data_IF_644506534761
#
_entry.id   IF_644506534761
#
_cell.length_a   1.000
_cell.length_b   1.000
_cell.length_c   1.000
_cell.angle_alpha   90.00
_cell.angle_beta   90.00
_cell.angle_gamma   90.00
#
_symmetry.space_group_name_H-M   'P 1'
#
loop_
_entity.id
_entity.type
_entity.pdbx_description
1 polymer ?
#
# COMPACT_ATOMS: atom_id res chain seq x y z
N UNK A 1 3.83 11.17 -6.96
CA UNK A 1 3.37 12.25 -5.91
C UNK A 1 2.80 12.02 -4.65
N UNK A 2 3.03 12.55 -3.58
CA UNK A 2 2.23 12.44 -2.57
C UNK A 2 0.72 13.28 -2.68
N UNK A 3 -0.14 12.95 -1.71
CA UNK A 3 -1.33 13.50 -1.61
C UNK A 3 -1.80 14.07 -0.61
N UNK A 4 -1.43 13.35 0.44
CA UNK A 4 -1.92 13.46 1.46
C UNK A 4 -0.52 13.20 2.56
N UNK A 5 -0.47 14.13 3.88
CA UNK A 5 0.45 13.68 5.23
C UNK A 5 -0.01 13.71 6.41
N UNK A 6 0.42 13.06 7.36
CA UNK A 6 -0.06 13.50 8.19
C UNK A 6 1.24 13.39 9.45
N UNK A 7 1.59 14.10 10.23
CA UNK A 7 2.55 13.90 11.43
C UNK A 7 1.61 13.66 13.00
N UNK A 8 2.28 12.82 13.67
CA UNK A 8 2.29 13.00 14.91
C UNK A 8 2.97 13.87 15.50
N UNK A 9 2.77 14.72 16.62
CA UNK A 9 3.63 15.68 17.31
C UNK A 9 3.51 14.92 18.99
N UNK A 10 4.35 15.63 19.22
CA UNK A 10 4.63 15.25 21.09
C UNK A 10 5.53 16.47 21.17
N UNK A 11 4.48 17.24 22.35
CA UNK A 11 4.99 19.15 22.27
C UNK A 11 5.06 19.64 21.01
N UNK A 12 6.37 19.91 20.85
CA UNK A 12 6.39 20.75 19.93
C UNK A 12 7.39 19.70 18.83
N UNK A 13 7.89 18.49 18.32
CA UNK A 13 8.53 17.37 18.20
C UNK A 13 7.53 16.64 17.31
N UNK A 14 7.63 16.40 15.67
CA UNK A 14 6.85 15.40 14.26
C UNK A 14 7.97 14.23 15.27
N UNK A 15 7.28 13.21 16.02
CA UNK A 15 7.36 12.15 16.04
C UNK A 15 6.66 10.58 15.16
N UNK A 16 6.36 11.47 14.20
CA UNK A 16 5.71 10.54 13.16
C UNK A 16 5.18 10.83 12.34
N UNK A 17 5.14 10.43 11.43
CA UNK A 17 4.68 10.38 9.93
C UNK A 17 3.92 9.29 9.26
N UNK A 18 3.05 9.53 8.44
CA UNK A 18 2.15 8.71 7.78
C UNK A 18 2.27 9.53 6.19
N UNK A 19 2.34 8.83 5.15
CA UNK A 19 2.60 9.31 3.59
C UNK A 19 1.37 8.24 3.27
N UNK A 20 0.63 9.59 2.21
CA UNK A 20 -0.06 8.25 1.57
C UNK A 20 -0.09 9.50 -0.16
N UNK A 21 0.31 8.26 -0.93
CA UNK A 21 0.26 8.96 -2.24
C UNK A 21 -0.72 8.60 -3.71
N UNK A 22 -0.47 8.51 -4.37
CA UNK A 22 -1.64 7.52 -5.54
C UNK A 22 -0.86 6.30 -5.75
N UNK A 23 -2.08 5.61 -5.60
CA UNK A 23 -1.99 4.01 -6.07
C UNK A 23 -1.48 3.75 -7.43
N UNK A 24 -0.53 2.27 -6.89
CA UNK A 24 0.23 1.64 -7.96
C UNK A 24 -1.18 1.05 -9.00
N UNK A 25 -0.85 1.22 -10.02
CA UNK A 25 -2.29 0.43 -11.29
C UNK A 25 -1.78 -0.94 -11.03
N UNK A 26 -0.71 -1.53 -10.76
CA UNK A 26 -0.55 -3.08 -10.90
C UNK A 26 -0.65 -4.02 -9.84
N UNK A 27 -1.92 -3.60 -9.03
CA UNK A 27 -2.20 -4.29 -7.74
C UNK A 27 -3.57 -5.49 -8.02
N UNK A 28 -3.14 -6.38 -8.21
CA UNK A 28 -3.85 -7.74 -8.07
C UNK A 28 -5.32 -7.82 -7.52
N UNK A 29 -4.71 -7.72 -5.97
CA UNK A 29 -5.45 -7.45 -5.09
C UNK A 29 -6.72 -6.66 -4.60
N UNK A 30 -6.47 -5.52 -5.34
CA UNK A 30 -7.11 -4.22 -4.96
C UNK A 30 -8.25 -4.75 -5.92
N UNK A 31 -8.09 -5.35 -7.70
CA UNK A 31 -8.85 -5.60 -8.51
C UNK A 31 -10.08 -6.51 -8.34
N UNK A 32 -9.21 -7.81 -7.22
CA UNK A 32 -10.12 -8.76 -6.69
C UNK A 32 -11.16 -8.38 -5.52
N UNK A 33 -10.36 -7.55 -4.79
CA UNK A 33 -11.68 -6.83 -3.88
C UNK A 33 -12.53 -6.04 -4.34
N UNK A 34 -12.37 -5.26 -5.30
CA UNK A 34 -13.24 -3.85 -6.03
C UNK A 34 -14.12 -5.01 -7.41
N UNK A 35 -13.54 -6.39 -7.27
CA UNK A 35 -14.73 -7.25 -8.27
C UNK A 35 -14.00 -6.77 -9.96
N UNK A 36 -12.93 -5.79 -9.81
CA UNK A 36 -12.94 -5.20 -11.46
C UNK A 36 -12.04 -6.23 -11.88
N UNK A 37 -12.53 -6.38 -13.27
CA UNK A 37 -11.99 -7.41 -14.17
C UNK A 37 -11.36 -6.63 -15.76
N UNK A 38 -10.75 -6.62 -16.73
CA UNK A 38 -10.49 -6.08 -17.53
C UNK A 38 -9.08 -5.06 -17.89
N UNK A 39 -8.99 -4.34 -19.04
CA UNK A 39 -7.78 -3.28 -18.69
C UNK A 39 -8.28 -2.33 -18.28
N UNK A 40 -7.15 -1.07 -17.77
CA UNK A 40 -7.21 0.23 -17.42
C UNK A 40 -7.50 1.01 -18.67
N UNK A 41 -8.54 1.39 -19.01
CA UNK A 41 -8.17 3.21 -19.54
C UNK A 41 -8.00 4.36 -18.61
N UNK A 42 -7.57 5.68 -19.60
CA UNK A 42 -7.59 6.55 -18.82
C UNK A 42 -8.26 7.02 -17.73
N UNK A 43 -9.96 7.27 -18.40
CA UNK A 43 -10.61 7.15 -17.79
C UNK A 43 -11.22 7.06 -16.14
N UNK A 44 -11.09 5.49 -16.29
CA UNK A 44 -11.45 4.56 -15.36
C UNK A 44 -10.04 4.95 -14.06
N UNK A 45 -8.77 4.88 -14.56
CA UNK A 45 -7.56 4.56 -14.16
C UNK A 45 -7.66 6.18 -12.99
N UNK A 46 -8.03 7.63 -13.78
CA UNK A 46 -8.15 8.50 -13.10
C UNK A 46 -9.67 8.95 -12.07
N UNK A 47 -10.59 7.84 -12.08
CA UNK A 47 -11.44 7.50 -11.44
C UNK A 47 -10.87 6.76 -10.00
N UNK A 48 -10.42 5.77 -10.23
CA UNK A 48 -10.22 4.67 -9.25
C UNK A 48 -8.79 6.07 -8.10
N UNK A 49 -7.77 6.57 -9.25
CA UNK A 49 -6.73 7.27 -8.48
C UNK A 49 -7.67 8.81 -7.54
N UNK A 50 -8.97 9.13 -7.77
CA UNK A 50 -9.68 10.16 -7.01
C UNK A 50 -10.48 9.48 -5.77
N UNK A 51 -10.32 8.04 -6.02
CA UNK A 51 -11.60 7.60 -4.71
C UNK A 51 -10.60 6.65 -3.37
N UNK A 52 -8.78 6.45 -3.69
CA UNK A 52 -8.02 5.28 -3.49
C UNK A 52 -6.55 6.16 -3.20
N UNK A 53 -5.99 5.66 -2.84
CA UNK A 53 -4.61 6.34 -1.89
C UNK A 53 -3.95 5.26 -1.33
N UNK A 54 -3.28 4.74 -1.45
CA UNK A 54 -2.27 3.95 -0.61
C UNK A 54 -1.25 4.61 0.21
N UNK A 55 -1.47 4.03 1.73
CA UNK A 55 -0.35 4.64 2.51
C UNK A 55 0.90 4.00 2.68
N UNK A 56 2.17 4.85 2.09
CA UNK A 56 3.08 4.07 1.62
C UNK A 56 3.71 4.22 2.54
N UNK A 57 4.04 5.31 3.32
CA UNK A 57 5.17 5.54 4.95
C UNK A 57 4.47 5.18 6.16
N UNK A 58 4.82 4.67 6.95
CA UNK A 58 4.62 4.94 8.60
C UNK A 58 5.93 5.12 8.96
N UNK A 59 6.40 6.04 9.53
CA UNK A 59 7.43 5.98 9.92
C UNK A 59 7.34 6.40 11.58
N UNK A 60 8.02 6.28 12.68
CA UNK A 60 7.82 6.66 14.34
C UNK A 60 9.47 6.51 15.04
N UNK A 61 9.30 7.82 15.73
CA UNK A 61 11.10 8.58 16.08
C UNK A 61 11.17 6.93 16.60
N UNK A 62 12.35 6.50 16.60
CA UNK A 62 12.87 5.03 17.44
C UNK A 62 12.42 5.24 18.95
N UNK A 63 12.89 6.45 19.49
CA UNK A 63 12.47 6.52 21.13
C UNK A 63 11.05 6.12 21.68
N UNK A 64 9.99 6.19 20.42
CA UNK A 64 8.52 6.34 20.98
C UNK A 64 8.26 4.96 20.07
N UNK A 65 8.86 4.20 19.75
CA UNK A 65 8.65 2.56 19.31
C UNK A 65 8.34 1.74 20.51
N UNK A 66 7.25 0.67 20.41
CA UNK A 66 7.38 -0.33 21.36
C UNK A 66 6.13 -0.10 22.52
N UNK A 67 5.75 1.44 22.36
CA UNK A 67 4.72 2.02 23.48
C UNK A 67 3.19 1.60 22.70
N UNK A 68 3.37 0.87 21.09
CA UNK A 68 1.58 0.88 21.11
C UNK A 68 0.89 1.91 20.20
N UNK A 69 1.63 3.37 20.20
CA UNK A 69 1.08 4.48 19.82
C UNK A 69 0.55 4.63 18.43
N UNK A 70 1.81 4.02 17.50
CA UNK A 70 2.06 4.08 16.38
C UNK A 70 0.14 3.25 15.78
N UNK A 71 -0.46 2.62 15.96
CA UNK A 71 -2.04 2.22 15.56
C UNK A 71 -2.72 2.69 15.79
N UNK A 72 -2.86 3.60 16.42
CA UNK A 72 -3.86 4.56 16.87
C UNK A 72 -3.48 5.79 16.05
N UNK A 73 -1.86 6.32 15.73
CA UNK A 73 -1.57 7.04 14.73
C UNK A 73 -1.95 7.14 13.23
N UNK A 74 -2.15 5.71 12.66
CA UNK A 74 -2.08 5.34 12.17
C UNK A 74 -3.89 4.95 11.81
N UNK A 75 -5.02 4.92 12.39
CA UNK A 75 -5.93 5.01 12.16
C UNK A 75 -6.62 6.21 12.38
N UNK A 76 -5.90 7.24 12.96
CA UNK A 76 -6.04 8.46 12.71
C UNK A 76 -6.04 9.17 11.69
N UNK A 77 -4.80 8.83 11.19
CA UNK A 77 -4.37 9.24 9.99
C UNK A 77 -4.86 9.03 8.81
N UNK A 78 -5.77 7.88 8.77
CA UNK A 78 -6.58 7.38 7.97
C UNK A 78 -8.24 7.88 8.11
N UNK A 79 -8.41 8.11 9.06
CA UNK A 79 -9.90 9.04 9.47
C UNK A 79 -9.96 10.34 9.20
N UNK A 80 -8.53 11.07 9.31
CA UNK A 80 -8.54 12.30 8.43
C UNK A 80 -8.47 12.42 7.24
N UNK A 81 -8.09 11.72 6.56
CA UNK A 81 -7.67 11.20 5.15
C UNK A 81 -9.50 11.76 4.45
N UNK A 82 -9.18 12.61 3.15
CA UNK A 82 -9.84 12.88 2.48
C UNK A 82 -10.65 11.53 1.85
N UNK A 83 -9.98 10.30 1.32
CA UNK A 83 -9.57 10.00 0.46
C UNK A 83 -10.94 8.35 0.98
N UNK A 84 -11.58 8.06 0.46
CA UNK A 84 -12.75 6.87 0.53
C UNK A 84 -12.17 6.16 1.08
N UNK A 85 -11.32 5.21 0.17
CA UNK A 85 -10.50 3.66 0.37
C UNK A 85 -8.95 4.36 0.81
N UNK A 86 -8.24 3.56 1.56
CA UNK A 86 -6.83 3.35 2.34
C UNK A 86 -6.12 2.28 1.91
N UNK A 87 -5.48 1.71 0.83
CA UNK A 87 -4.78 0.93 0.52
C UNK A 87 -3.53 1.06 0.96
N UNK A 88 -3.08 -0.50 2.00
CA UNK A 88 -1.67 -0.34 1.85
C UNK A 88 -1.17 -1.97 1.69
N UNK A 89 0.01 -2.24 1.34
CA UNK A 89 1.09 -3.63 1.72
C UNK A 89 1.85 -4.29 2.52
N UNK A 90 2.00 -5.36 3.21
CA UNK A 90 2.90 -5.08 4.16
C UNK A 90 3.31 -6.70 4.76
N UNK A 91 4.84 -6.75 4.24
CA UNK A 91 5.12 -8.62 4.93
C UNK A 91 5.00 -8.33 6.04
N UNK A 92 5.10 -7.49 7.20
CA UNK A 92 5.02 -8.02 8.31
C UNK A 92 3.60 -8.27 9.21
N UNK A 93 2.39 -7.99 8.18
CA UNK A 93 1.54 -8.66 8.41
C UNK A 93 1.08 -9.98 8.47
N UNK A 94 2.15 -11.13 7.94
CA UNK A 94 2.15 -12.44 8.27
C UNK A 94 2.59 -12.43 9.93
N UNK A 95 3.27 -11.56 10.36
CA UNK A 95 3.80 -11.43 11.89
C UNK A 95 3.07 -10.93 12.75
N UNK A 96 2.67 -9.87 12.43
CA UNK A 96 1.85 -8.67 13.23
C UNK A 96 0.84 -7.90 12.89
N UNK A 97 -0.54 -8.02 13.11
CA UNK A 97 -1.85 -8.06 12.84
C UNK A 97 -1.94 -6.00 13.34
N UNK A 98 -0.76 -6.01 12.52
CA UNK A 98 -0.87 -4.07 12.97
C UNK A 98 -1.84 -3.18 12.24
N UNK A 99 -1.77 -3.23 10.96
CA UNK A 99 -2.66 -2.81 10.55
C UNK A 99 -4.53 -3.26 10.71
N UNK A 100 -4.32 -4.50 11.02
CA UNK A 100 -6.12 -4.79 11.31
C UNK A 100 -6.33 -4.31 12.46
N UNK A 101 -5.28 -4.22 13.20
CA UNK A 101 -5.62 -3.10 15.05
C UNK A 101 -5.99 -2.15 14.36
N UNK A 102 -5.35 -1.36 13.67
CA UNK A 102 -5.77 0.10 13.12
C UNK A 102 -6.81 -0.02 12.29
N UNK A 103 -7.45 -0.84 11.71
CA UNK A 103 -8.88 -0.91 11.18
C UNK A 103 -8.58 -1.14 9.76
N UNK A 104 -7.90 -1.59 9.84
CA UNK A 104 -7.30 -2.33 7.82
C UNK A 104 -8.23 -3.48 8.18
N UNK A 105 -8.98 -3.92 6.82
CA UNK A 105 -9.49 -4.75 6.43
C UNK A 105 -8.29 -6.00 5.85
N UNK A 106 -7.94 -6.94 6.28
CA UNK A 106 -7.23 -7.85 5.65
C UNK A 106 -7.81 -8.94 4.56
N UNK A 107 -7.22 -8.33 3.00
CA UNK A 107 -7.91 -8.65 2.24
C UNK A 107 -7.20 -9.89 1.40
N UNK A 108 -6.52 -9.77 1.68
CA UNK A 108 -5.45 -11.36 0.42
C UNK A 108 -3.73 -11.27 0.21
N UNK A 109 -3.02 -11.70 0.20
CA UNK A 109 -1.65 -11.57 -0.01
C UNK A 109 -1.42 -11.47 -1.51
N UNK A 110 -0.45 -10.58 -1.95
CA UNK A 110 0.03 -10.36 -3.23
C UNK A 110 1.21 -11.14 -3.21
N UNK A 111 1.47 -11.67 -4.68
CA UNK A 111 2.61 -12.68 -4.60
C UNK A 111 3.09 -12.69 -6.22
N UNK A 112 4.33 -12.39 -6.06
CA UNK A 112 5.20 -12.62 -7.19
C UNK A 112 4.27 -13.85 -8.25
N UNK A 113 3.64 -13.51 -9.10
CA UNK A 113 3.63 -14.12 -10.56
C UNK A 113 5.33 -14.76 -10.60
N UNK A 114 4.64 -16.26 -11.46
CA UNK A 114 6.07 -16.93 -11.89
C UNK A 114 6.81 -16.36 -13.26
N UNK A 115 8.13 -15.22 -12.90
CA UNK A 115 8.23 -13.76 -13.83
C UNK A 115 9.43 -14.82 -13.47
N UNK A 116 9.96 -14.96 -15.23
CA UNK A 116 11.02 -14.49 -15.66
C UNK A 116 12.14 -13.42 -14.76
N UNK A 117 13.73 -13.48 -14.92
CA UNK A 117 14.37 -12.32 -14.56
C UNK A 117 14.13 -11.17 -15.31
N UNK A 118 13.87 -11.65 -16.88
CA UNK A 118 13.79 -10.74 -17.74
C UNK A 118 12.44 -9.86 -17.35
N UNK A 119 11.56 -10.55 -17.18
CA UNK A 119 10.09 -10.16 -17.22
C UNK A 119 9.88 -8.92 -15.75
N UNK A 120 11.14 -9.65 -14.60
CA UNK A 120 11.01 -9.16 -13.10
C UNK A 120 11.57 -7.41 -13.70
N UNK A 121 12.80 -7.49 -14.26
CA UNK A 121 13.73 -6.40 -14.75
C UNK A 121 12.90 -4.79 -15.50
N UNK A 122 11.69 -5.53 -16.22
CA UNK A 122 11.01 -4.76 -17.13
C UNK A 122 10.40 -3.85 -16.04
N UNK A 123 9.44 -4.59 -14.38
CA UNK A 123 9.14 -3.58 -13.45
C UNK A 123 10.14 -2.50 -12.76
N UNK A 124 11.24 -2.33 -12.70
CA UNK A 124 12.21 -1.31 -12.57
C UNK A 124 12.90 -0.43 -13.68
N UNK A 125 12.06 -0.74 -15.25
CA UNK A 125 12.22 0.16 -16.27
C UNK A 125 13.53 -0.10 -17.01
N UNK A 126 13.49 -1.43 -17.24
CA UNK A 126 15.02 -1.88 -17.96
C UNK A 126 15.09 -0.82 -19.32
N UNK A 127 16.22 0.01 -19.05
CA UNK A 127 16.35 0.53 -20.47
C UNK A 127 17.58 -0.16 -20.95
N UNK A 128 17.64 -0.74 -22.31
CA UNK A 128 18.42 -0.93 -23.19
C UNK A 128 19.56 -0.13 -23.17
N UNK A 129 20.66 -0.16 -22.58
CA UNK A 129 22.00 0.65 -22.75
C UNK A 129 22.80 -0.31 -23.81
N UNK A 130 22.93 0.35 -24.55
CA UNK A 130 24.23 -0.23 -26.09
C UNK A 130 23.56 -1.16 -26.36
N UNK A 131 22.49 -1.33 -26.33
CA UNK A 131 21.64 -2.81 -26.96
C UNK A 131 21.70 -4.24 -25.85
N UNK A 132 22.47 -4.08 -24.60
CA UNK A 132 22.23 -5.19 -23.85
C UNK A 132 20.83 -4.38 -22.63
N UNK A 133 20.21 -5.52 -22.27
CA UNK A 133 19.30 -5.89 -21.54
C UNK A 133 19.51 -5.39 -20.06
N UNK A 134 19.92 -4.34 -19.08
CA UNK A 134 20.23 -4.05 -18.03
C UNK A 134 19.27 -4.97 -17.13
N UNK A 135 19.42 -6.26 -16.73
CA UNK A 135 18.30 -7.23 -15.80
C UNK A 135 19.10 -7.04 -14.54
N UNK A 136 18.18 -6.61 -13.89
CA UNK A 136 18.29 -7.09 -12.13
C UNK A 136 19.47 -7.98 -11.99
N UNK A 137 20.18 -7.94 -10.74
CA UNK A 137 20.83 -9.09 -10.19
C UNK A 137 20.42 -9.98 -10.17
N UNK A 138 21.31 -11.20 -9.86
CA UNK A 138 20.32 -12.89 -10.18
C UNK A 138 20.06 -12.74 -8.52
N UNK A 139 20.24 -12.38 -7.42
CA UNK A 139 20.48 -12.02 -6.15
C UNK A 139 19.37 -11.15 -5.96
N UNK A 140 19.12 -10.28 -6.37
CA UNK A 140 17.53 -9.70 -6.82
C UNK A 140 16.71 -10.19 -6.82
N UNK A 141 16.83 -11.02 -7.90
CA UNK A 141 15.64 -11.77 -8.56
C UNK A 141 14.83 -12.79 -7.35
N UNK A 142 16.01 -13.52 -7.21
CA UNK A 142 16.11 -14.44 -6.09
C UNK A 142 15.12 -14.07 -4.94
N UNK A 143 16.17 -12.75 -4.21
CA UNK A 143 14.96 -12.15 -3.16
C UNK A 143 13.68 -12.70 -3.24
N UNK A 144 12.75 -11.65 -4.49
CA UNK A 144 11.70 -11.03 -4.64
C UNK A 144 10.92 -12.22 -4.68
N UNK A 145 11.64 -13.11 -5.28
CA UNK A 145 10.51 -14.76 -5.37
C UNK A 145 10.09 -15.08 -4.08
N UNK A 146 10.45 -14.53 -2.81
CA UNK A 146 10.02 -14.78 -1.63
C UNK A 146 9.14 -13.77 -1.24
N UNK A 147 8.63 -12.33 -1.92
CA UNK A 147 8.14 -11.66 -1.66
C UNK A 147 6.35 -11.80 -1.45
N UNK A 148 6.23 -11.90 -0.42
CA UNK A 148 4.34 -12.28 0.16
C UNK A 148 3.60 -11.52 0.24
N UNK A 149 3.41 -9.80 -0.06
CA UNK A 149 3.36 -9.01 1.20
C UNK A 149 1.66 -8.77 1.41
N UNK A 150 1.17 -9.01 2.40
CA UNK A 150 -0.53 -9.06 3.13
C UNK A 150 -1.02 -7.55 2.07
N UNK A 151 -2.00 -7.62 1.47
CA UNK A 151 -2.97 -6.86 1.32
C UNK A 151 -3.96 -6.12 1.93
N UNK A 152 -3.71 -4.89 2.35
CA UNK A 152 -4.91 -4.57 3.39
C UNK A 152 -5.46 -3.19 2.66
N UNK A 153 -6.95 -3.00 3.17
CA UNK A 153 -7.81 -1.91 2.91
C UNK A 153 -8.60 -1.54 4.07
N UNK A 154 -8.41 -0.12 4.22
CA UNK A 154 -9.36 0.79 4.65
C UNK A 154 -10.42 1.55 4.34
N UNK A 155 -11.48 1.42 4.81
CA UNK A 155 -12.87 1.82 4.03
C UNK A 155 -13.03 3.24 5.47
N UNK A 156 -12.51 4.55 4.35
CA UNK A 156 -12.64 5.47 5.06
C UNK A 156 -13.69 6.44 4.89
N UNK A 157 -15.37 5.50 4.39
CA UNK A 157 -16.03 6.26 4.07
C UNK A 157 -17.01 6.46 5.32
N UNK A 158 -18.07 7.31 4.87
CA UNK A 158 -18.90 8.02 6.62
C UNK A 158 -19.69 6.84 6.61
N UNK A 159 -20.44 6.45 7.94
CA UNK A 159 -21.14 5.48 8.10
C UNK A 159 -22.10 5.32 7.63
N UNK A 160 -22.77 6.37 7.13
CA UNK A 160 -23.90 6.33 6.40
C UNK A 160 -23.57 6.14 4.97
N UNK A 161 -22.58 5.85 4.29
CA UNK A 161 -22.18 5.46 3.09
C UNK A 161 -21.54 3.34 3.34
N UNK A 162 -21.28 3.22 4.50
CA UNK A 162 -20.57 1.96 4.98
C UNK A 162 -21.61 0.77 4.55
N UNK A 163 -22.05 0.40 3.56
CA UNK A 163 -22.59 -0.83 3.03
C UNK A 163 -22.07 -1.81 3.86
N UNK A 164 -23.07 -2.49 5.13
CA UNK A 164 -23.16 -3.75 5.77
C UNK A 164 -22.50 -5.13 5.03
N UNK A 165 -21.39 -4.99 4.76
CA UNK A 165 -21.10 -6.49 4.56
C UNK A 165 -21.83 -7.42 5.38
N UNK A 166 -23.48 -8.04 5.68
CA UNK A 166 -23.07 -9.09 6.17
C UNK A 166 -23.10 -10.08 4.96
N UNK A 167 -22.14 -10.79 5.75
CA UNK A 167 -22.35 -12.42 4.98
C UNK A 167 -21.71 -12.81 6.13
#
# INVERSE_FOLDING_TARGET
>A
MTRFLTLLWHRDEPIGICVFVSPPISLQQRNLYFGRTGRWDKTALKAMCRQLVLLQRVVIHPTYRGAGIATDFVRRSCELCPVPWIETLSQMGHINPFFERAGFLRVGVSSPRNRSRQSHSKIYGGNRQHGQETLVSQETYEKSRHTHPVYYIFDNRPSSQRRSKTN
#
